data_IF_993963669151
#
_entry.id   IF_993963669151
#
_cell.length_a   1.000
_cell.length_b   1.000
_cell.length_c   1.000
_cell.angle_alpha   90.00
_cell.angle_beta   90.00
_cell.angle_gamma   90.00
#
_symmetry.space_group_name_H-M   'P 1'
#
loop_
_entity.id
_entity.type
_entity.pdbx_description
1 polymer ?
#
# COMPACT_ATOMS: atom_id res chain seq x y z
N UNK A 1 2.73 -18.47 -6.94
CA UNK A 1 0.99 -18.06 -7.18
C UNK A 1 1.43 -16.30 -8.64
N UNK A 2 2.29 -15.68 -8.52
CA UNK A 2 2.65 -14.45 -9.09
C UNK A 2 3.81 -15.00 -9.97
N UNK A 3 3.50 -14.97 -11.36
CA UNK A 3 4.79 -14.93 -12.33
C UNK A 3 6.07 -13.68 -12.06
N UNK A 4 6.59 -12.94 -11.39
CA UNK A 4 6.72 -12.09 -10.94
C UNK A 4 7.84 -12.12 -10.21
N UNK A 5 9.16 -11.62 -10.74
CA UNK A 5 10.48 -11.64 -9.86
C UNK A 5 10.59 -10.71 -8.58
N UNK A 6 9.52 -9.85 -8.60
CA UNK A 6 9.26 -8.72 -7.53
C UNK A 6 8.06 -8.79 -7.06
N UNK A 7 7.41 -8.26 -5.48
CA UNK A 7 6.75 -7.71 -4.99
C UNK A 7 6.52 -6.65 -4.47
N UNK A 8 5.73 -5.51 -4.79
CA UNK A 8 5.27 -4.32 -4.08
C UNK A 8 4.65 -4.47 -3.00
N UNK A 9 5.35 -4.28 -2.00
CA UNK A 9 4.48 -4.03 -0.52
C UNK A 9 4.24 -2.53 0.35
N UNK A 10 3.22 -2.20 0.77
CA UNK A 10 2.92 -1.32 1.64
C UNK A 10 2.35 -1.48 3.10
N UNK A 11 2.24 -0.66 3.83
CA UNK A 11 1.21 -0.63 5.10
C UNK A 11 0.81 0.41 5.74
N UNK A 12 -0.16 0.13 5.85
CA UNK A 12 -1.04 1.55 6.91
C UNK A 12 -0.50 1.92 8.17
N UNK A 13 -0.73 2.48 9.15
CA UNK A 13 -0.30 3.20 10.58
C UNK A 13 -0.72 2.34 11.96
N UNK A 14 -1.40 0.39 11.26
CA UNK A 14 -1.47 -0.25 12.79
C UNK A 14 -0.06 -0.74 13.74
N UNK A 15 -0.29 -1.25 14.19
CA UNK A 15 0.63 -1.29 15.10
C UNK A 15 1.66 -2.42 14.63
N UNK A 16 0.75 -3.49 14.54
CA UNK A 16 1.01 -5.02 14.22
C UNK A 16 1.53 -5.38 12.66
N UNK A 17 2.13 -3.80 12.09
CA UNK A 17 2.46 -3.92 10.88
C UNK A 17 3.72 -4.60 10.35
N UNK A 18 5.12 -3.84 11.30
CA UNK A 18 5.97 -4.41 11.06
C UNK A 18 6.08 -5.85 11.55
N UNK A 19 5.72 -6.80 12.24
CA UNK A 19 5.79 -7.71 12.41
C UNK A 19 4.92 -8.43 11.00
N UNK A 20 3.98 -8.09 10.80
CA UNK A 20 3.60 -8.67 9.30
C UNK A 20 4.34 -8.40 8.36
N UNK A 21 4.61 -6.97 8.06
CA UNK A 21 5.92 -7.08 7.09
C UNK A 21 6.87 -7.64 7.03
N UNK A 22 7.87 -8.24 8.10
CA UNK A 22 8.88 -9.10 8.21
C UNK A 22 8.09 -10.57 7.63
N UNK A 23 6.78 -11.13 8.01
CA UNK A 23 6.55 -12.00 7.86
C UNK A 23 6.33 -12.32 6.54
N UNK A 24 5.79 -11.24 5.84
CA UNK A 24 5.51 -11.43 4.44
C UNK A 24 6.80 -11.15 2.99
N UNK A 25 7.30 -10.25 4.13
CA UNK A 25 8.59 -10.33 3.03
C UNK A 25 9.48 -11.46 2.95
N UNK A 26 9.68 -11.91 4.07
CA UNK A 26 10.56 -13.24 4.52
C UNK A 26 9.88 -14.05 3.58
N UNK A 27 8.59 -14.13 3.77
CA UNK A 27 7.93 -15.43 2.51
C UNK A 27 8.33 -15.23 0.89
N UNK A 28 8.34 -13.76 1.12
CA UNK A 28 8.67 -13.12 -0.43
C UNK A 28 10.09 -14.05 -0.84
N UNK A 29 10.50 -13.37 -0.17
CA UNK A 29 12.41 -13.91 -0.08
C UNK A 29 12.67 -14.90 -0.23
N UNK A 30 11.89 -15.83 1.12
CA UNK A 30 12.23 -17.25 0.90
C UNK A 30 12.25 -17.96 0.00
N UNK A 31 10.69 -17.83 -1.20
CA UNK A 31 10.80 -17.59 -2.29
C UNK A 31 11.27 -17.61 -3.77
N UNK A 32 12.50 -16.83 -3.56
CA UNK A 32 13.54 -16.61 -4.19
C UNK A 32 12.84 -15.82 -5.07
N UNK A 33 12.07 -14.62 -4.62
CA UNK A 33 11.54 -13.10 -5.31
C UNK A 33 12.16 -12.05 -4.16
N UNK A 34 12.02 -11.01 -5.02
CA UNK A 34 12.42 -9.59 -4.14
C UNK A 34 11.43 -8.64 -3.58
N UNK A 35 11.48 -7.34 -2.61
CA UNK A 35 10.34 -7.04 -2.34
C UNK A 35 10.85 -5.49 -3.07
N UNK A 36 9.65 -4.83 -3.40
CA UNK A 36 9.78 -3.54 -3.82
C UNK A 36 9.10 -3.07 -2.32
N UNK A 37 9.37 -2.48 -1.28
CA UNK A 37 9.05 -1.79 -0.23
C UNK A 37 8.76 -0.27 -0.45
N UNK A 38 7.34 0.05 -0.45
CA UNK A 38 7.28 1.65 -0.54
C UNK A 38 6.60 2.52 1.16
N UNK A 39 6.61 1.56 1.80
CA UNK A 39 6.71 2.10 2.84
C UNK A 39 4.75 2.18 3.78
N UNK A 40 4.92 3.58 4.56
CA UNK A 40 3.51 3.92 5.31
C UNK A 40 2.63 4.65 4.13
N UNK A 41 1.74 3.97 3.78
CA UNK A 41 0.81 4.59 2.46
C UNK A 41 -0.76 4.11 2.79
N UNK A 42 -1.47 4.64 1.89
CA UNK A 42 -3.22 4.34 2.07
C UNK A 42 -2.95 3.01 0.97
N UNK A 43 -3.93 2.17 0.78
CA UNK A 43 -4.38 1.28 -0.11
C UNK A 43 -4.12 1.96 -1.62
N UNK A 44 -4.82 3.23 -2.02
CA UNK A 44 -4.73 3.49 -3.33
C UNK A 44 -3.13 3.76 -3.81
N UNK A 45 -2.25 4.10 -2.69
CA UNK A 45 -1.02 3.84 -3.53
C UNK A 45 -0.41 2.78 -3.98
N UNK A 46 -0.66 1.98 -3.35
CA UNK A 46 -0.60 0.74 -3.49
C UNK A 46 -0.93 -0.27 -4.95
N UNK A 47 -2.23 0.21 -4.96
CA UNK A 47 -2.80 -0.50 -5.95
C UNK A 47 -2.37 0.70 -7.11
N UNK A 48 -2.05 2.00 -7.34
CA UNK A 48 -1.36 2.63 -8.34
C UNK A 48 -0.57 1.90 -8.88
N UNK A 49 0.31 1.76 -7.85
CA UNK A 49 2.28 1.50 -7.90
C UNK A 49 1.73 0.05 -9.02
N UNK A 50 1.41 -0.79 -8.78
CA UNK A 50 0.97 -1.95 -9.21
C UNK A 50 0.41 -1.90 -10.37
N UNK A 51 -0.57 -0.78 -10.77
CA UNK A 51 -0.68 -0.60 -12.21
C UNK A 51 0.19 0.08 -12.97
N UNK A 52 0.74 1.08 -12.68
CA UNK A 52 1.77 1.96 -12.96
C UNK A 52 3.69 1.25 -13.57
N UNK A 53 3.75 0.18 -12.25
CA UNK A 53 4.89 -1.01 -12.57
C UNK A 53 4.80 -2.24 -13.28
N UNK A 54 3.29 -2.66 -13.37
CA UNK A 54 2.76 -3.51 -13.65
C UNK A 54 3.60 -4.83 -12.88
N UNK A 55 3.98 -4.72 -11.56
CA UNK A 55 3.72 -5.58 -10.78
C UNK A 55 2.94 -5.76 -9.95
N UNK A 56 3.26 -7.23 -9.16
CA UNK A 56 1.49 -7.59 -8.11
C UNK A 56 2.18 -6.96 -7.00
N UNK A 57 0.91 -6.79 -6.02
CA UNK A 57 1.00 -6.09 -4.84
C UNK A 57 0.43 -6.44 -3.74
N UNK A 58 1.02 -6.05 -2.50
CA UNK A 58 0.25 -6.76 -1.63
C UNK A 58 0.44 -5.05 -0.31
N UNK A 59 -1.12 -4.86 0.31
CA UNK A 59 -0.85 -3.95 1.20
C UNK A 59 -1.45 -4.43 2.78
N UNK A 60 -1.09 -4.35 3.23
CA UNK A 60 -0.89 -4.90 4.96
C UNK A 60 -2.02 -3.98 5.45
N UNK A 61 -2.94 -4.30 5.92
CA UNK A 61 -4.17 -3.41 6.42
C UNK A 61 -5.51 -4.13 6.59
N UNK A 62 -6.22 -3.99 7.96
CA UNK A 62 -7.68 -4.69 8.33
C UNK A 62 -8.65 -3.17 7.48
N UNK A 63 -8.35 -2.65 6.98
CA UNK A 63 -9.02 -1.37 6.43
C UNK A 63 -9.96 -0.20 7.58
N UNK A 64 -11.23 -0.80 7.84
CA UNK A 64 -12.26 -0.16 8.62
C UNK A 64 -12.14 -1.10 10.02
N UNK A 65 -11.60 -1.92 10.24
CA UNK A 65 -11.56 -2.90 11.32
C UNK A 65 -10.84 -2.01 12.51
N UNK A 66 -11.06 -2.77 13.92
CA UNK A 66 -10.05 -2.42 15.23
C UNK A 66 -8.99 -2.37 15.07
N UNK A 67 -8.42 -1.53 15.93
CA UNK A 67 -6.90 -1.52 15.86
C UNK A 67 -5.99 -2.52 15.83
N UNK A 68 -6.90 -3.60 16.30
CA UNK A 68 -6.20 -5.12 17.23
C UNK A 68 -6.30 -5.79 16.03
N UNK A 69 -7.08 -5.28 15.06
CA UNK A 69 -7.41 -6.76 13.50
C UNK A 69 -5.91 -5.89 12.83
N UNK A 70 -5.23 -7.22 11.90
CA UNK A 70 -4.90 -6.73 10.53
C UNK A 70 -4.47 -7.52 9.55
N UNK A 71 -4.20 -7.10 8.27
CA UNK A 71 -4.65 -8.35 6.94
C UNK A 71 -3.97 -8.03 5.97
N UNK A 72 -4.22 -8.15 4.80
CA UNK A 72 -3.44 -8.26 3.45
C UNK A 72 -4.64 -8.16 2.33
N UNK A 73 -4.60 -7.21 1.68
CA UNK A 73 -4.51 -7.10 0.52
C UNK A 73 -4.42 -7.28 -0.59
N UNK A 74 -4.49 -8.28 -1.71
CA UNK A 74 -3.52 -8.45 -2.75
C UNK A 74 -4.17 -8.51 -4.18
N UNK A 75 -3.32 -7.96 -5.02
CA UNK A 75 -3.56 -7.88 -6.31
C UNK A 75 -2.21 -8.38 -7.32
N UNK A 76 -2.61 -8.29 -8.60
CA UNK A 76 -1.72 -9.27 -9.09
C UNK A 76 -1.19 -7.59 -10.34
N UNK A 77 -0.15 -7.73 -11.07
CA UNK A 77 -0.05 -6.78 -11.84
C UNK A 77 -1.50 -6.58 -12.55
N UNK A 78 -0.80 -4.69 -12.87
CA UNK A 78 -2.48 -4.19 -13.37
C UNK A 78 -3.13 -3.73 -12.82
N UNK A 79 -3.28 -3.70 -10.94
CA UNK A 79 -4.08 -3.45 -10.46
C UNK A 79 -4.74 -3.76 -10.20
N UNK A 80 -5.09 -5.39 -11.06
CA UNK A 80 -5.90 -6.37 -10.10
C UNK A 80 -6.38 -7.49 -9.47
N UNK A 81 -7.39 -6.77 -8.57
CA UNK A 81 -7.83 -7.60 -7.00
C UNK A 81 -7.64 -9.01 -6.93
N UNK A 82 -7.07 -9.45 -6.03
CA UNK A 82 -6.93 -11.07 -5.57
C UNK A 82 -8.31 -11.28 -4.51
N UNK A 83 -9.07 -11.54 -5.05
CA UNK A 83 -10.47 -11.80 -4.25
C UNK A 83 -10.42 -13.65 -3.82
N UNK A 84 -11.74 -13.79 -3.21
CA UNK A 84 -11.88 -15.16 -2.95
C UNK A 84 -11.88 -16.02 -4.04
N UNK A 85 -12.45 -15.85 -5.61
CA UNK A 85 -12.15 -17.42 -6.46
C UNK A 85 -11.03 -16.56 -7.25
N UNK A 86 -10.86 -15.17 -7.44
CA UNK A 86 -9.25 -14.93 -7.76
C UNK A 86 -8.17 -15.68 -7.50
N UNK A 87 -8.15 -16.49 -6.21
CA UNK A 87 -7.09 -16.64 -5.90
C UNK A 87 -7.04 -16.97 -4.56
N UNK A 88 -7.23 -16.35 -3.48
CA UNK A 88 -7.35 -16.07 -2.15
C UNK A 88 -7.42 -17.82 -1.58
N UNK A 89 -8.40 -18.42 -1.76
CA UNK A 89 -9.15 -19.54 -1.61
C UNK A 89 -7.81 -20.35 -2.08
N UNK A 90 -6.75 -20.41 -3.04
CA UNK A 90 -5.87 -20.94 -3.29
C UNK A 90 -4.71 -20.92 -2.45
N UNK A 91 -4.60 -19.65 -2.10
CA UNK A 91 -3.78 -19.27 -1.43
C UNK A 91 -3.58 -19.70 0.39
N UNK A 92 -4.87 -19.65 0.98
CA UNK A 92 -5.36 -20.56 1.85
C UNK A 92 -4.92 -21.75 1.81
N UNK A 93 -5.65 -22.37 0.59
CA UNK A 93 -5.35 -24.02 1.03
C UNK A 93 -3.95 -24.31 0.73
N UNK A 94 -3.04 -23.58 0.35
CA UNK A 94 -1.58 -24.23 0.08
C UNK A 94 -0.62 -23.65 1.18
N UNK A 95 -0.87 -22.19 2.34
CA UNK A 95 -0.45 -22.08 3.92
C UNK A 95 -0.40 -23.62 4.58
N UNK A 96 -1.11 -24.27 4.05
CA UNK A 96 -1.05 -26.07 5.15
C UNK A 96 -0.12 -26.75 4.82
N UNK A 97 0.18 -26.46 3.76
CA UNK A 97 1.45 -27.51 3.02
C UNK A 97 2.72 -27.10 2.64
N UNK A 98 3.03 -25.58 3.12
CA UNK A 98 3.88 -25.10 2.80
C UNK A 98 4.93 -24.95 4.11
N UNK A 99 6.66 -24.95 4.16
CA UNK A 99 7.11 -24.72 4.96
C UNK A 99 7.39 -23.42 5.36
N UNK A 100 7.00 -22.88 6.14
CA UNK A 100 6.95 -21.24 6.08
C UNK A 100 8.53 -20.89 6.36
N UNK A 101 9.82 -21.32 6.88
CA UNK A 101 10.58 -21.30 6.88
C UNK A 101 10.92 -20.19 7.78
N UNK A 102 11.88 -19.78 8.36
CA UNK A 102 12.68 -18.65 9.19
C UNK A 102 11.86 -17.31 8.84
N UNK A 103 11.26 -16.17 9.89
CA UNK A 103 10.72 -14.65 9.49
C UNK A 103 12.06 -14.29 10.08
N UNK A 104 12.78 -13.48 9.26
CA UNK A 104 13.79 -12.82 9.48
C UNK A 104 13.29 -11.27 9.54
N UNK A 105 13.85 -10.35 10.51
CA UNK A 105 13.92 -9.07 10.76
C UNK A 105 15.02 -8.33 9.41
N UNK A 106 13.91 -8.55 8.63
CA UNK A 106 14.40 -7.74 7.28
C UNK A 106 14.55 -6.14 7.45
N UNK A 107 16.75 -5.41 7.01
CA UNK A 107 16.04 -4.16 7.14
C UNK A 107 15.96 -3.64 5.87
N UNK A 108 14.44 -3.67 5.31
CA UNK A 108 13.94 -2.75 4.07
C UNK A 108 14.05 -1.66 4.31
N UNK A 109 14.65 -1.10 3.14
CA UNK A 109 14.52 0.28 2.84
C UNK A 109 13.66 0.27 2.10
N UNK A 110 13.01 1.76 2.23
CA UNK A 110 11.80 2.43 1.90
C UNK A 110 12.17 3.03 0.35
N UNK A 111 11.28 2.51 -0.72
CA UNK A 111 11.76 2.62 -1.83
C UNK A 111 10.55 3.85 -2.28
N UNK A 112 10.85 5.19 -2.49
CA UNK A 112 10.05 6.19 -2.56
C UNK A 112 9.84 6.29 -4.21
N UNK A 113 8.44 6.03 -4.30
CA UNK A 113 8.12 5.55 -5.50
C UNK A 113 6.77 6.52 -5.33
N UNK A 114 6.23 7.38 -4.35
CA UNK A 114 5.45 8.24 -4.82
C UNK A 114 5.25 9.56 -5.98
N UNK A 115 6.63 9.57 -6.26
CA UNK A 115 6.55 10.90 -7.55
C UNK A 115 5.54 9.72 -8.64
N UNK A 116 5.67 9.17 -8.57
CA UNK A 116 4.75 8.08 -9.87
C UNK A 116 3.43 8.03 -9.51
N UNK A 117 3.25 7.86 -8.13
CA UNK A 117 1.52 8.03 -7.85
C UNK A 117 0.94 9.40 -7.84
N UNK A 118 2.21 10.81 -7.65
CA UNK A 118 1.44 11.82 -7.84
C UNK A 118 1.53 12.19 -9.32
N UNK A 119 2.25 11.37 -10.06
CA UNK A 119 2.36 11.83 -11.63
C UNK A 119 1.20 11.53 -12.36
N UNK A 120 0.53 10.12 -11.77
CA UNK A 120 -0.34 9.78 -12.19
C UNK A 120 -2.06 10.68 -11.96
N UNK A 121 -2.02 10.96 -10.49
CA UNK A 121 -2.74 11.51 -9.80
C UNK A 121 -2.98 12.76 -10.82
N UNK A 122 -2.05 13.75 -11.08
CA UNK A 122 -1.83 14.79 -12.02
C UNK A 122 -2.57 14.57 -13.44
N UNK A 123 -2.19 13.59 -13.79
CA UNK A 123 -2.79 12.98 -15.23
C UNK A 123 -4.06 12.94 -15.49
N UNK A 124 -4.75 12.45 -14.51
CA UNK A 124 -6.22 12.10 -13.98
C UNK A 124 -7.29 13.28 -13.94
N UNK A 125 -6.26 13.84 -12.93
CA UNK A 125 -7.14 15.78 -12.29
C UNK A 125 -5.88 16.40 -12.26
N UNK A 126 -6.27 17.20 -13.90
CA UNK A 126 -5.28 18.21 -13.82
C UNK A 126 -5.94 19.43 -12.96
N UNK A 127 -4.56 20.32 -12.35
CA UNK A 127 -4.53 21.04 -10.93
C UNK A 127 -4.89 22.51 -11.40
N UNK A 128 -4.84 22.88 -12.74
CA UNK A 128 -5.22 23.77 -13.39
C UNK A 128 -6.86 24.05 -13.44
N UNK A 129 -7.12 22.49 -13.53
CA UNK A 129 -8.97 22.74 -13.16
C UNK A 129 -9.41 21.93 -11.84
N UNK A 130 -8.93 22.50 -10.83
CA UNK A 130 -9.26 22.53 -9.53
C UNK A 130 -9.38 23.73 -8.85
N UNK A 131 -10.88 24.08 -8.75
CA UNK A 131 -11.18 25.37 -8.04
C UNK A 131 -10.63 25.30 -6.74
N UNK A 132 -9.42 26.26 -6.22
CA UNK A 132 -8.66 26.65 -5.09
C UNK A 132 -8.90 27.47 -4.47
N UNK A 133 -10.37 28.10 -4.56
CA UNK A 133 -10.97 28.94 -3.41
C UNK A 133 -11.74 28.30 -2.83
N UNK A 134 -12.26 26.70 -2.98
CA UNK A 134 -12.84 26.19 -2.01
C UNK A 134 -12.21 25.82 -0.68
N UNK A 135 -12.96 26.25 0.29
CA UNK A 135 -12.30 25.65 1.96
C UNK A 135 -12.84 24.53 1.85
N UNK A 136 -11.95 23.58 2.64
CA UNK A 136 -12.48 22.43 3.54
C UNK A 136 -11.78 22.12 4.61
N UNK A 137 -12.20 21.06 5.09
CA UNK A 137 -11.67 20.80 6.28
C UNK A 137 -10.89 19.07 5.60
N UNK A 138 -9.94 18.18 6.68
CA UNK A 138 -9.57 17.00 6.56
C UNK A 138 -9.23 16.51 7.17
N UNK A 139 -9.82 15.56 7.67
CA UNK A 139 -10.16 14.50 9.26
C UNK A 139 -9.00 13.47 8.58
N UNK A 140 -7.65 13.40 8.98
CA UNK A 140 -6.79 11.94 8.50
C UNK A 140 -7.37 10.45 9.51
N UNK A 141 -7.71 10.80 10.13
CA UNK A 141 -8.17 10.13 11.49
C UNK A 141 -7.04 9.44 11.96
N UNK A 142 -5.67 9.97 12.06
CA UNK A 142 -4.44 9.27 12.16
C UNK A 142 -4.12 8.27 11.62
N UNK A 143 -4.33 8.16 10.51
CA UNK A 143 -4.08 7.06 9.34
C UNK A 143 -3.58 7.77 8.35
N UNK A 144 -3.01 6.66 7.33
CA UNK A 144 -1.68 6.80 6.76
C UNK A 144 -2.36 7.27 4.94
N UNK A 145 -3.20 8.13 5.22
CA UNK A 145 -3.48 9.04 4.24
C UNK A 145 -2.60 10.71 4.39
N UNK A 146 -2.22 10.72 5.74
CA UNK A 146 -1.50 12.15 6.31
C UNK A 146 -0.25 12.28 5.64
N UNK A 147 0.69 10.66 5.11
CA UNK A 147 1.59 10.67 4.23
C UNK A 147 1.97 10.39 2.87
N UNK A 148 0.30 11.13 2.51
CA UNK A 148 0.13 11.50 1.04
C UNK A 148 0.19 12.70 1.36
N UNK A 149 -1.31 13.25 1.86
CA UNK A 149 -2.31 14.36 1.68
C UNK A 149 -1.18 15.70 1.72
N UNK A 150 -0.11 16.06 2.53
CA UNK A 150 0.65 17.31 2.25
C UNK A 150 0.99 17.32 0.71
N UNK A 151 1.50 16.37 0.16
CA UNK A 151 2.08 16.32 -1.09
C UNK A 151 1.15 16.95 -1.65
N UNK A 152 0.03 16.16 -1.52
CA UNK A 152 -1.24 16.65 -3.19
C UNK A 152 -1.85 17.98 -2.37
N UNK A 153 -1.96 17.95 -1.58
CA UNK A 153 -2.21 19.52 -0.87
C UNK A 153 -1.30 20.47 -1.68
N UNK A 154 -0.03 20.61 -1.39
CA UNK A 154 0.89 21.27 -2.31
C UNK A 154 0.80 21.67 -3.48
N UNK A 155 0.58 20.25 -4.25
CA UNK A 155 0.05 19.99 -5.92
C UNK A 155 -0.83 20.80 -6.32
N UNK A 156 -1.91 20.55 -5.53
CA UNK A 156 -3.01 21.08 -5.66
C UNK A 156 -3.44 22.77 -5.26
N UNK A 157 -2.52 23.16 -4.19
CA UNK A 157 -3.05 24.47 -3.79
C UNK A 157 -4.42 24.47 -2.92
N UNK A 158 -4.28 23.30 -2.17
CA UNK A 158 -5.61 23.76 -1.52
C UNK A 158 -5.50 24.22 -0.39
N UNK A 159 -6.69 24.85 -0.12
CA UNK A 159 -6.82 26.03 0.77
C UNK A 159 -8.23 25.00 2.08
N UNK A 160 -7.48 24.73 3.18
CA UNK A 160 -7.59 23.29 3.64
C UNK A 160 -7.17 23.32 5.23
N UNK A 161 -8.01 22.87 6.26
CA UNK A 161 -8.03 23.00 7.96
C UNK A 161 -7.35 21.17 7.36
N UNK A 162 -6.51 21.08 8.45
CA UNK A 162 -5.84 19.57 8.60
C UNK A 162 -6.27 19.21 10.23
N UNK A 163 -6.45 17.95 10.30
CA UNK A 163 -6.78 17.47 11.63
C UNK A 163 -6.60 15.71 11.38
N UNK A 164 -5.95 15.24 12.40
CA UNK A 164 -5.39 13.94 12.64
C UNK A 164 -4.44 13.82 11.61
N UNK A 165 -3.21 14.06 10.64
CA UNK A 165 -2.43 14.19 10.03
C UNK A 165 -1.52 13.25 10.24
N UNK A 166 -0.99 12.88 11.25
CA UNK A 166 -0.38 11.90 11.93
C UNK A 166 -0.37 10.90 12.37
N UNK A 167 0.54 9.75 11.88
CA UNK A 167 -0.35 8.11 12.36
C UNK A 167 0.46 7.50 13.50
#
# INVERSE_FOLDING_TARGET
FVDSEKILIGHDGRLSNIEMLNAVASGITNSGKSVLYVGLVPTDVVYSLSGLLELPGAIITASHNPKEYNGLKLCNSGAVPIGEHSGLLKIKNNIKNIDLGAISNLNLETNNKLNLYFEHIQKLVKPEKVNSQIKFGVDGGNGAIGSVFQDLSTIYNFDCEKLYMEV
#
